data_IF_114748027850
#
_entry.id   IF_114748027850
#
_cell.length_a   1.000
_cell.length_b   1.000
_cell.length_c   1.000
_cell.angle_alpha   90.00
_cell.angle_beta   90.00
_cell.angle_gamma   90.00
#
_symmetry.space_group_name_H-M   'P 1'
#
loop_
_entity.id
_entity.type
_entity.pdbx_description
1 polymer ?
#
# COMPACT_ATOMS: atom_id res chain seq x y z
N UNK A 1 20.43 -29.76 7.51
CA UNK A 1 20.18 -29.08 6.29
C UNK A 1 18.24 -28.85 6.28
N UNK A 2 17.33 -29.64 6.35
CA UNK A 2 16.16 -28.93 6.24
C UNK A 2 15.52 -27.82 7.30
N UNK A 3 16.44 -27.48 8.19
CA UNK A 3 15.89 -26.48 9.43
C UNK A 3 16.32 -25.41 8.53
N UNK A 4 17.48 -25.03 7.73
CA UNK A 4 18.00 -23.88 7.36
C UNK A 4 17.11 -23.18 5.64
N UNK A 5 16.63 -24.75 5.10
CA UNK A 5 15.47 -23.84 4.15
C UNK A 5 14.42 -23.90 4.32
N UNK A 6 13.66 -24.45 5.75
CA UNK A 6 12.80 -23.80 6.03
C UNK A 6 12.85 -22.08 6.92
N UNK A 7 13.67 -22.44 6.91
CA UNK A 7 14.17 -20.56 7.96
C UNK A 7 14.22 -19.83 6.62
N UNK A 8 14.82 -20.10 5.21
CA UNK A 8 15.01 -19.38 4.23
C UNK A 8 13.70 -18.90 3.60
N UNK A 9 12.97 -20.39 4.23
CA UNK A 9 11.31 -19.73 3.04
C UNK A 9 10.70 -18.92 4.08
N UNK A 10 10.46 -18.96 5.35
CA UNK A 10 9.71 -17.99 5.59
C UNK A 10 10.25 -16.76 5.94
N UNK A 11 11.52 -16.48 5.58
CA UNK A 11 12.42 -14.70 5.62
C UNK A 11 11.31 -14.36 4.09
N UNK A 12 11.43 -15.48 3.33
CA UNK A 12 10.88 -14.81 2.18
C UNK A 12 9.13 -14.11 1.79
N UNK A 13 8.65 -14.82 2.75
CA UNK A 13 7.43 -14.26 2.91
C UNK A 13 6.58 -12.84 3.57
N UNK A 14 7.63 -12.57 4.17
CA UNK A 14 7.33 -11.06 5.58
C UNK A 14 7.57 -9.64 4.70
N UNK A 15 7.56 -10.12 3.28
CA UNK A 15 6.78 -8.87 2.70
C UNK A 15 5.88 -8.36 2.00
N UNK A 16 4.61 -9.37 2.47
CA UNK A 16 3.91 -10.20 1.64
C UNK A 16 2.29 -9.31 2.32
N UNK A 17 2.72 -9.09 3.79
CA UNK A 17 1.37 -9.07 4.79
C UNK A 17 1.19 -7.48 5.14
N UNK A 18 2.00 -6.75 4.84
CA UNK A 18 2.02 -5.39 4.99
C UNK A 18 1.07 -4.52 4.82
N UNK A 19 -0.28 -4.12 5.45
CA UNK A 19 -1.19 -3.19 5.53
C UNK A 19 -1.06 -1.69 4.11
N UNK A 20 -1.49 -1.10 3.72
CA UNK A 20 -0.65 -0.13 2.90
C UNK A 20 -1.81 1.25 3.26
N UNK A 21 -1.35 1.97 3.95
CA UNK A 21 -2.00 3.53 3.41
C UNK A 21 -2.00 4.05 2.10
N UNK A 22 -3.05 4.67 1.97
CA UNK A 22 -3.02 5.46 0.85
C UNK A 22 -4.17 6.74 0.94
N UNK A 23 -3.63 7.83 0.58
CA UNK A 23 -3.81 9.17 0.94
C UNK A 23 -4.75 9.94 0.12
N UNK A 24 -5.98 10.45 0.11
CA UNK A 24 -6.39 11.58 -0.99
C UNK A 24 -6.51 12.67 -0.40
N UNK A 25 -6.03 14.29 -1.49
CA UNK A 25 -6.52 15.57 -0.91
C UNK A 25 -6.93 16.43 -1.96
N UNK A 26 -8.02 16.80 -1.96
CA UNK A 26 -8.64 17.44 -2.99
C UNK A 26 -8.18 18.62 -3.82
N UNK A 27 -6.81 19.30 -2.21
CA UNK A 27 -6.58 20.38 -3.29
C UNK A 27 -4.70 20.37 -3.33
N UNK A 28 -4.32 19.16 -2.65
CA UNK A 28 -2.45 19.47 -3.09
C UNK A 28 -2.68 18.07 -3.32
N UNK A 29 -3.56 16.96 -3.43
CA UNK A 29 -2.56 15.59 -4.18
C UNK A 29 -2.70 16.03 -5.60
N UNK A 30 -2.54 14.65 -6.42
CA UNK A 30 -2.32 14.85 -7.79
C UNK A 30 -2.55 13.36 -8.48
N UNK A 31 -3.40 12.88 -9.06
CA UNK A 31 -3.86 11.51 -9.72
C UNK A 31 -2.72 10.52 -10.16
N UNK A 32 -2.02 11.44 -10.49
CA UNK A 32 -0.84 10.72 -11.01
C UNK A 32 0.46 10.45 -9.76
N UNK A 33 -0.08 10.65 -8.56
CA UNK A 33 0.88 10.04 -7.88
C UNK A 33 0.69 8.63 -7.32
N UNK A 34 1.91 7.81 -6.62
CA UNK A 34 1.03 6.81 -6.24
C UNK A 34 0.30 6.24 -4.87
N UNK A 35 -0.03 7.73 -3.91
CA UNK A 35 -0.96 7.94 -3.23
C UNK A 35 -0.47 6.95 -1.79
N UNK A 36 0.77 6.68 -2.05
CA UNK A 36 1.22 5.64 -0.69
C UNK A 36 1.65 6.87 0.32
N UNK A 37 1.95 8.19 0.77
CA UNK A 37 2.42 9.16 1.43
C UNK A 37 1.12 10.67 0.99
N UNK A 38 1.59 11.57 2.43
CA UNK A 38 0.62 12.71 2.43
C UNK A 38 1.29 13.35 0.92
N UNK A 39 2.30 13.66 0.83
CA UNK A 39 3.27 14.63 0.17
C UNK A 39 2.45 13.74 -1.47
N UNK A 40 2.66 12.52 -1.76
CA UNK A 40 2.23 11.85 -2.77
C UNK A 40 0.67 11.16 -2.92
N UNK A 41 0.17 12.42 -2.22
CA UNK A 41 -1.64 11.74 -2.22
C UNK A 41 -2.84 11.82 -3.68
N UNK A 42 -3.63 11.02 -3.97
CA UNK A 42 -4.20 11.26 -5.06
C UNK A 42 -5.10 12.29 -4.92
N UNK A 43 -5.84 12.93 -5.74
CA UNK A 43 -6.24 14.31 -5.77
C UNK A 43 -7.86 13.84 -5.60
N UNK A 44 -8.31 12.45 -6.81
CA UNK A 44 -9.66 12.12 -6.39
C UNK A 44 -10.08 10.73 -5.57
N UNK A 45 -11.33 10.76 -5.43
CA UNK A 45 -11.96 9.66 -4.76
C UNK A 45 -11.55 8.42 -6.08
N UNK A 46 -11.79 9.20 -6.86
CA UNK A 46 -12.59 8.16 -8.43
C UNK A 46 -10.94 7.38 -8.85
N UNK A 47 -10.05 8.33 -8.67
CA UNK A 47 -8.83 7.78 -8.90
C UNK A 47 -8.20 6.84 -7.99
N UNK A 48 -8.53 6.89 -6.74
CA UNK A 48 -7.91 6.10 -5.62
C UNK A 48 -8.81 4.77 -5.61
N UNK A 49 -10.26 4.34 -6.36
CA UNK A 49 -10.78 3.73 -6.25
C UNK A 49 -10.32 2.55 -7.38
N UNK A 50 -9.67 2.39 -7.87
CA UNK A 50 -9.03 2.21 -9.25
C UNK A 50 -7.71 0.97 -8.50
N UNK A 51 -7.30 1.40 -6.86
CA UNK A 51 -6.21 0.94 -6.40
C UNK A 51 -7.48 -1.01 -6.21
N UNK A 52 -6.49 -1.84 -5.74
CA UNK A 52 -6.60 -2.79 -5.26
C UNK A 52 -6.29 -2.87 -3.65
N UNK A 53 -7.24 -2.54 -3.29
CA UNK A 53 -7.53 -2.69 -1.63
C UNK A 53 -7.43 -4.18 -1.33
N UNK A 54 -6.46 -4.29 -0.29
CA UNK A 54 -6.75 -5.76 0.58
C UNK A 54 -6.94 -5.67 2.03
N UNK A 55 -7.37 -6.35 2.38
CA UNK A 55 -7.30 -6.51 4.43
C UNK A 55 -6.37 -5.60 4.83
N UNK A 56 -6.74 -4.64 5.68
CA UNK A 56 -6.06 -3.97 6.18
C UNK A 56 -5.48 -2.94 5.72
N UNK A 57 -5.81 -2.61 4.70
CA UNK A 57 -5.66 -0.99 4.06
C UNK A 57 -6.56 -0.33 4.34
N UNK A 58 -6.17 1.00 4.55
CA UNK A 58 -6.54 2.10 5.47
C UNK A 58 -6.44 3.18 3.75
N UNK A 59 -7.64 4.05 3.30
CA UNK A 59 -7.52 5.51 3.13
C UNK A 59 -7.69 6.70 4.06
N UNK A 60 -7.06 7.25 3.77
CA UNK A 60 -7.16 8.70 4.76
C UNK A 60 -7.47 10.01 3.41
N UNK A 61 -8.58 10.92 3.83
CA UNK A 61 -9.22 11.67 3.50
C UNK A 61 -8.43 12.99 4.07
#
# INVERSE_FOLDING_TARGET
MPKIVLFLLVALFQNLLFAKDYYVHPLRGNDNNLGNSKEQAFQTLERASKEHFSSGDRLFL
#
